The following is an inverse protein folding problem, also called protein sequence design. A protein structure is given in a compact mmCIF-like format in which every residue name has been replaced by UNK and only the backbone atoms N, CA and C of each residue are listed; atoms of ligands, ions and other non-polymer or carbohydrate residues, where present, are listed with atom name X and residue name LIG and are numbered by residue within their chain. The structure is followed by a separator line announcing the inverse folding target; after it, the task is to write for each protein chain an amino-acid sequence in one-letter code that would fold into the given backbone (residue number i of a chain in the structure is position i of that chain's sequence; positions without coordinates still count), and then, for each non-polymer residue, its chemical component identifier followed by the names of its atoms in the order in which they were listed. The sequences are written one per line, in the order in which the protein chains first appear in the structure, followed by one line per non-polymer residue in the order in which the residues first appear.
data_IF_191295171158
#
_entry.id   IF_191295171158
#
_cell.length_a   1.000
_cell.length_b   1.000
_cell.length_c   1.000
_cell.angle_alpha   90.00
_cell.angle_beta   90.00
_cell.angle_gamma   90.00
#
_symmetry.space_group_name_H-M   'P 1'
#
loop_
_entity.id
_entity.type
_entity.pdbx_description
1 polymer ?
#
# COMPACT_ATOMS: atom_id res chain seq x y z
N UNK A 1 10.91 -14.02 2.74
CA UNK A 1 10.72 -14.98 1.96
C UNK A 1 10.05 -13.96 0.63
N UNK A 2 9.04 -13.14 0.38
CA UNK A 2 9.20 -11.91 -0.37
C UNK A 2 10.09 -10.24 -0.84
N UNK A 3 10.67 -10.52 -1.94
CA UNK A 3 11.80 -9.81 -2.15
C UNK A 3 10.71 -8.19 -2.30
N UNK A 4 9.43 -8.19 -3.07
CA UNK A 4 9.06 -7.23 -3.68
C UNK A 4 7.22 -7.72 -4.13
N UNK A 5 6.89 -6.59 -4.12
CA UNK A 5 5.72 -7.22 -4.93
C UNK A 5 4.87 -5.67 -5.71
N UNK A 6 4.44 -6.04 -6.81
CA UNK A 6 3.94 -5.17 -7.48
C UNK A 6 3.02 -4.93 -7.75
N UNK A 7 2.34 -3.11 -7.71
CA UNK A 7 1.00 -2.63 -8.23
C UNK A 7 1.36 -2.16 -9.86
N UNK A 8 0.40 -2.13 -10.52
CA UNK A 8 0.14 -1.37 -11.79
C UNK A 8 -0.59 -0.12 -11.82
N UNK A 9 0.24 1.00 -12.40
CA UNK A 9 -0.60 2.37 -12.12
C UNK A 9 -0.44 2.87 -13.22
N UNK A 10 -1.22 3.62 -13.70
CA UNK A 10 -1.32 4.28 -15.05
C UNK A 10 -0.65 6.00 -15.28
N UNK A 11 -0.28 6.50 -13.83
CA UNK A 11 -0.47 8.09 -14.27
C UNK A 11 1.23 7.76 -12.80
N UNK A 12 2.67 7.17 -13.43
CA UNK A 12 3.51 7.49 -12.67
C UNK A 12 4.35 8.15 -11.29
N UNK A 13 3.91 9.42 -11.83
CA UNK A 13 4.15 10.70 -11.21
C UNK A 13 3.26 10.37 -10.14
N UNK A 14 2.35 10.29 -10.31
CA UNK A 14 0.77 10.81 -9.24
C UNK A 14 1.09 9.63 -8.05
N UNK A 15 1.41 8.79 -8.74
CA UNK A 15 1.31 6.97 -7.89
C UNK A 15 2.64 7.59 -7.35
N UNK A 16 3.70 7.57 -7.37
CA UNK A 16 4.90 8.23 -6.33
C UNK A 16 4.73 9.04 -5.11
N UNK A 17 3.94 10.55 -6.08
CA UNK A 17 3.60 11.51 -4.88
C UNK A 17 2.69 10.48 -3.93
N UNK A 18 1.09 9.84 -4.02
CA UNK A 18 0.73 8.83 -3.82
C UNK A 18 1.14 8.39 -2.26
N UNK A 19 2.06 7.07 -3.20
CA UNK A 19 3.10 5.99 -2.20
C UNK A 19 4.15 6.92 -1.22
N UNK A 20 4.64 8.10 -1.38
CA UNK A 20 5.25 8.11 -0.58
C UNK A 20 4.98 9.58 0.62
N UNK A 21 3.74 9.79 0.28
CA UNK A 21 2.88 10.52 1.14
C UNK A 21 2.47 9.92 2.40
N UNK A 22 1.91 9.00 1.52
CA UNK A 22 1.15 7.75 2.79
C UNK A 22 2.07 6.76 3.08
N UNK A 23 3.44 6.82 3.28
CA UNK A 23 4.05 5.57 3.97
C UNK A 23 4.83 6.55 4.75
N UNK A 24 5.04 7.37 4.81
CA UNK A 24 5.83 8.86 5.78
C UNK A 24 5.63 8.32 7.02
N UNK A 25 4.29 8.00 7.38
CA UNK A 25 3.18 7.47 8.58
C UNK A 25 3.48 6.41 9.07
N UNK A 26 4.49 5.49 8.55
CA UNK A 26 4.78 4.20 8.94
C UNK A 26 6.46 4.68 8.51
N UNK A 27 7.15 5.68 8.65
CA UNK A 27 8.91 5.96 8.45
C UNK A 27 8.94 4.70 6.82
N UNK A 28 8.16 3.99 5.83
CA UNK A 28 8.58 3.78 4.75
C UNK A 28 8.60 4.90 3.69
N UNK A 29 10.09 4.52 2.87
CA UNK A 29 10.06 5.97 1.59
C UNK A 29 10.64 4.96 0.89
N UNK A 30 11.13 5.55 -0.18
CA UNK A 30 11.23 5.07 -1.63
C UNK A 30 12.81 4.70 -1.74
N UNK A 31 13.08 3.05 -1.92
CA UNK A 31 14.77 2.95 -2.17
C UNK A 31 15.50 2.86 -3.13
N UNK A 32 14.36 2.42 -4.33
CA UNK A 32 15.51 2.31 -5.83
C UNK A 32 14.17 2.44 -6.61
N UNK A 33 14.86 2.62 -8.02
CA UNK A 33 13.75 2.77 -9.04
C UNK A 33 14.69 3.54 -10.05
N UNK A 34 13.50 3.30 -11.14
CA UNK A 34 14.05 4.07 -12.44
C UNK A 34 12.86 4.92 -13.02
N UNK A 35 12.82 5.30 -14.30
CA UNK A 35 11.44 5.99 -14.67
C UNK A 35 10.22 5.18 -15.11
N UNK A 36 9.89 3.69 -14.89
CA UNK A 36 9.22 2.69 -14.69
C UNK A 36 8.88 1.79 -13.58
N UNK A 37 9.56 2.45 -12.59
CA UNK A 37 8.87 1.26 -10.94
C UNK A 37 9.66 2.26 -10.55
N UNK A 38 9.12 1.91 -9.38
CA UNK A 38 9.86 2.88 -7.58
C UNK A 38 9.42 1.78 -6.55
N UNK A 39 10.25 1.15 -5.85
CA UNK A 39 10.36 0.13 -4.97
C UNK A 39 10.09 0.95 -3.29
N UNK A 40 9.32 0.94 -2.59
CA UNK A 40 9.13 1.47 -1.35
C UNK A 40 9.33 0.31 -0.43
N UNK A 41 10.14 0.30 0.59
CA UNK A 41 10.71 0.13 1.72
C UNK A 41 11.26 0.56 2.83
N UNK A 42 12.01 -0.21 3.79
CA UNK A 42 13.18 0.46 4.89
C UNK A 42 14.29 0.03 3.82
N UNK A 43 14.45 -0.82 3.46
CA UNK A 43 15.78 -1.13 2.50
C UNK A 43 15.41 -2.70 1.53
N UNK A 44 16.67 -2.75 1.01
CA UNK A 44 16.62 -4.21 0.11
C UNK A 44 16.59 -5.21 0.71
N UNK A 45 17.05 -5.25 1.86
CA UNK A 45 16.39 -6.90 2.63
C UNK A 45 15.15 -7.26 3.68
N UNK A 46 14.42 -6.15 3.51
CA UNK A 46 13.23 -6.40 4.04
C UNK A 46 12.49 -6.36 2.90
N UNK A 47 11.43 -6.61 2.75
CA UNK A 47 10.29 -7.17 1.85
C UNK A 47 9.61 -5.65 1.22
N UNK A 48 9.38 -5.37 0.40
CA UNK A 48 9.33 -4.13 -0.50
C UNK A 48 7.59 -3.80 -1.56
N UNK A 49 7.50 -2.78 -1.34
CA UNK A 49 5.90 -2.49 -2.58
C UNK A 49 6.31 -2.20 -3.76
N UNK A 50 6.44 -2.54 -4.66
CA UNK A 50 7.01 -1.35 -5.76
C UNK A 50 5.54 -1.18 -6.43
N UNK A 51 5.47 0.37 -7.26
CA UNK A 51 4.51 0.57 -8.12
C UNK A 51 4.95 0.69 -9.26
N UNK A 52 4.34 0.37 -10.28
CA UNK A 52 5.61 0.54 -11.75
C UNK A 52 4.43 0.53 -12.78
N UNK A 53 4.48 1.05 -14.25
CA UNK A 53 3.92 1.12 -15.54
C UNK A 53 3.97 -0.44 -15.84
N UNK A 54 2.92 -1.27 -16.49
CA UNK A 54 2.90 -2.81 -16.58
C UNK A 54 4.56 -2.64 -17.86
N UNK A 55 5.02 -3.82 -17.80
CA UNK A 55 6.44 -3.72 -18.70
C UNK A 55 5.86 -4.14 -20.41
N UNK A 56 4.44 -4.11 -20.36
CA UNK A 56 4.14 -4.63 -21.27
C UNK A 56 3.57 -3.23 -22.41
N UNK A 57 3.33 -2.63 -21.15
CA UNK A 57 2.96 -0.67 -21.26
C UNK A 57 1.23 -0.51 -21.97
N UNK A 58 0.44 -2.01 -21.56
CA UNK A 58 -0.76 -1.65 -21.71
C UNK A 58 -1.25 -0.91 -20.14
N UNK A 59 -2.59 -0.97 -20.25
CA UNK A 59 -3.08 -0.70 -19.33
C UNK A 59 -3.16 -1.34 -17.84
N UNK A 60 -3.11 -1.14 -16.37
CA UNK A 60 -2.73 -2.00 -15.73
C UNK A 60 -4.42 -2.14 -15.08
N UNK A 61 -4.07 -3.66 -14.65
CA UNK A 61 -5.98 -4.25 -13.65
C UNK A 61 -5.32 -4.40 -12.07
N UNK A 62 -5.98 -3.86 -11.27
CA UNK A 62 -6.38 -4.55 -9.66
C UNK A 62 -6.32 -6.44 -9.90
N UNK A 63 -7.10 -6.37 -10.75
CA UNK A 63 -7.34 -8.19 -10.74
C UNK A 63 -7.78 -8.15 -9.31
N UNK A 64 -9.37 -9.15 -9.31
CA UNK A 64 -10.07 -9.42 -8.64
C UNK A 64 -9.38 -10.54 -7.69
N UNK A 65 -9.30 -10.66 -6.45
CA UNK A 65 -8.65 -11.11 -5.01
C UNK A 65 -7.14 -10.78 -4.91
N UNK A 66 -6.42 -9.90 -5.87
CA UNK A 66 -5.43 -9.75 -5.17
C UNK A 66 -5.78 -8.04 -4.50
N UNK A 67 -4.62 -8.09 -2.74
CA UNK A 67 -4.66 -7.61 -2.22
C UNK A 67 -3.14 -7.64 -1.31
N UNK A 68 -2.71 -6.03 -1.31
CA UNK A 68 -1.05 -6.42 -0.53
C UNK A 68 -1.52 -5.56 0.82
N UNK A 69 -1.40 -6.39 1.77
CA UNK A 69 -1.67 -5.94 3.10
C UNK A 69 -0.25 -5.61 3.62
N UNK A 70 -0.36 -4.32 4.28
CA UNK A 70 1.05 -3.47 5.31
C UNK A 70 0.34 -3.75 6.43
N UNK A 71 2.20 -4.01 7.11
CA UNK A 71 1.59 -3.76 8.16
C UNK A 71 2.37 -2.51 9.01
N UNK A 72 1.16 -2.24 9.70
CA UNK A 72 0.88 -0.47 9.79
C UNK A 72 1.56 -0.38 11.19
N UNK A 73 1.97 -1.10 12.54
CA UNK A 73 2.59 -1.34 13.80
C UNK A 73 1.70 -1.12 14.87
N UNK A 74 0.62 -0.85 14.65
CA UNK A 74 -0.12 -0.42 15.90
C UNK A 74 -1.27 -0.05 14.93
N UNK A 75 -3.37 -0.62 15.86
CA UNK A 75 -4.11 -0.14 15.63
C UNK A 75 -3.59 1.04 15.23
N UNK A 76 -3.64 2.19 15.85
CA UNK A 76 -3.47 3.64 15.87
C UNK A 76 -3.27 4.08 14.47
N UNK A 77 -2.15 3.39 13.90
CA UNK A 77 -1.20 3.57 12.37
C UNK A 77 -1.66 2.78 11.84
N UNK A 78 -2.89 1.75 11.25
CA UNK A 78 -4.00 2.11 10.77
C UNK A 78 -4.84 2.55 10.59
N UNK A 79 -5.79 3.25 11.42
CA UNK A 79 -6.60 4.46 11.12
C UNK A 79 -5.77 5.91 10.65
N UNK A 80 -4.42 5.67 11.16
CA UNK A 80 -4.01 7.00 10.71
C UNK A 80 -3.47 6.97 9.10
N UNK A 81 -3.35 5.62 8.80
CA UNK A 81 -2.79 5.16 7.04
C UNK A 81 -4.26 5.33 6.55
N UNK A 82 -5.37 4.74 6.86
CA UNK A 82 -6.75 4.79 6.43
C UNK A 82 -6.88 6.44 6.13
N UNK A 83 -6.59 7.12 6.99
CA UNK A 83 -7.26 8.35 6.89
C UNK A 83 -6.16 9.23 5.77
N UNK A 84 -5.41 9.31 5.96
CA UNK A 84 -4.28 9.60 5.27
C UNK A 84 -4.59 8.90 3.65
N UNK A 85 -4.51 7.85 3.48
CA UNK A 85 -5.06 7.50 2.08
C UNK A 85 -6.74 7.93 1.58
N UNK A 86 -7.22 8.06 2.24
CA UNK A 86 -8.75 8.61 1.83
C UNK A 86 -8.33 10.39 1.61
N UNK A 87 -7.36 10.73 2.11
CA UNK A 87 -7.34 12.35 1.93
C UNK A 87 -6.59 12.44 0.35
N UNK A 88 -5.99 11.41 0.76
CA UNK A 88 -4.78 11.47 -1.09
C UNK A 88 -5.73 11.04 -1.88
N UNK A 89 -6.82 10.20 -1.90
CA UNK A 89 -8.18 10.05 -3.22
C UNK A 89 -8.03 9.19 -3.18
N UNK A 90 -7.61 7.88 -1.99
CA UNK A 90 -8.23 6.56 -1.88
C UNK A 90 -9.43 6.59 -1.75
N UNK A 91 -10.45 5.16 -2.59
CA UNK A 91 -11.91 4.84 -1.88
C UNK A 91 -11.64 4.02 -1.15
N UNK A 92 -12.65 4.03 -0.15
CA UNK A 92 -12.76 2.58 1.39
C UNK A 92 -13.45 1.87 0.35
N UNK A 93 -12.41 0.58 1.08
CA UNK A 93 -12.90 -0.22 0.62
C UNK A 93 -13.23 -1.01 2.25
N UNK A 94 -13.49 -0.42 3.01
CA UNK A 94 -13.73 -1.27 4.44
C UNK A 94 -12.91 -0.13 5.63
N UNK A 95 -13.31 0.21 6.22
CA UNK A 95 -13.18 1.23 7.50
C UNK A 95 -12.17 0.44 8.16
N UNK A 96 -11.23 1.19 9.10
CA UNK A 96 -11.14 0.31 10.29
C UNK A 96 -11.51 -0.26 11.08
N UNK A 97 -11.09 -1.29 11.68
CA UNK A 97 -12.11 -2.16 12.24
C UNK A 97 -11.37 -3.62 12.88
N UNK A 98 -11.66 -3.91 14.01
CA UNK A 98 -11.12 -5.56 14.33
C UNK A 98 -12.57 -6.34 13.30
N UNK A 99 -11.97 -7.47 12.52
CA UNK A 99 -12.38 -8.40 12.27
C UNK A 99 -12.04 -9.74 12.64
N UNK A 100 -11.01 -10.26 13.21
CA UNK A 100 -10.89 -11.14 13.69
C UNK A 100 -10.57 -10.71 15.37
N UNK A 101 -11.38 -10.73 16.36
CA UNK A 101 -11.01 -10.75 17.56
C UNK A 101 -10.13 -10.92 18.28
N UNK A 102 -9.26 -9.95 18.98
CA UNK A 102 -8.16 -10.16 19.72
C UNK A 102 -6.89 -10.51 18.43
N UNK A 103 -6.86 -10.64 17.56
CA UNK A 103 -6.33 -11.01 16.31
C UNK A 103 -5.88 -10.01 15.16
N UNK A 104 -7.14 -10.00 14.92
CA UNK A 104 -6.63 -9.19 13.20
C UNK A 104 -7.70 -7.40 13.15
N UNK A 105 -6.61 -6.13 12.90
CA UNK A 105 -7.58 -5.44 12.93
C UNK A 105 -6.87 -4.88 11.13
N UNK A 106 -8.16 -4.32 10.61
CA UNK A 106 -7.59 -3.99 9.47
C UNK A 106 -8.40 -2.67 8.72
N UNK A 107 -7.97 -1.92 7.84
CA UNK A 107 -8.71 -1.06 7.34
C UNK A 107 -8.24 -1.43 5.64
N UNK A 108 -9.23 -1.24 5.02
CA UNK A 108 -9.10 -1.52 3.35
C UNK A 108 -9.47 -0.06 2.55
N UNK A 109 -9.07 -0.37 1.64
CA UNK A 109 -8.65 0.50 0.12
C UNK A 109 -8.79 0.22 -0.76
N UNK A 110 -8.90 1.36 -1.68
CA UNK A 110 -8.64 1.03 -3.28
C UNK A 110 -7.57 2.14 -3.41
N UNK A 111 -6.34 2.00 -3.98
CA UNK A 111 -5.46 2.95 -4.49
C UNK A 111 -6.13 4.17 -5.20
N UNK A 112 -5.39 5.17 -6.20
CA UNK A 112 -5.97 5.73 -7.40
C UNK A 112 -6.33 4.67 -8.35
N UNK A 113 -5.70 3.70 -8.72
CA UNK A 113 -5.65 2.83 -10.01
C UNK A 113 -6.67 1.40 -9.90
N UNK A 114 -7.43 1.68 -8.70
CA UNK A 114 -8.31 0.55 -8.01
C UNK A 114 -7.51 -0.52 -7.52
N UNK A 115 -5.84 -0.74 -7.22
CA UNK A 115 -5.30 -1.79 -6.33
C UNK A 115 -6.01 -1.86 -4.89
N UNK A 116 -6.22 -2.64 -4.61
CA UNK A 116 -6.49 -3.35 -3.31
C UNK A 116 -5.20 -2.83 -2.41
N UNK A 117 -5.39 -2.17 -1.58
CA UNK A 117 -4.68 -2.12 0.12
C UNK A 117 -5.45 -2.68 1.21
N UNK A 118 -4.79 -3.25 2.36
CA UNK A 118 -5.20 -3.33 3.41
C UNK A 118 -3.91 -2.88 4.63
N UNK A 119 -4.15 -2.18 5.25
CA UNK A 119 -3.52 -1.68 6.72
C UNK A 119 -3.37 -2.59 7.89
N UNK A 120 -3.11 -3.37 8.38
CA UNK A 120 -3.26 -4.07 9.55
C UNK A 120 -2.23 -4.19 10.52
N UNK A 121 -2.96 -4.54 11.94
CA UNK A 121 -2.57 -5.22 12.81
C UNK A 121 -2.51 -6.31 12.83
N UNK A 122 -1.53 -7.62 13.13
CA UNK A 122 -2.09 -8.88 13.71
C UNK A 122 -1.63 -9.09 15.08
N UNK A 123 -2.01 -9.53 15.44
CA UNK A 123 -1.98 -9.79 17.43
C UNK A 123 -2.26 -8.54 17.87
N UNK A 124 -1.51 -8.93 19.09
CA UNK A 124 -1.84 -7.48 20.17
C UNK A 124 -1.48 -6.31 19.61
N UNK A 125 -2.17 -5.07 20.17
CA UNK A 125 -2.12 -4.01 19.71
C UNK A 125 -0.24 -3.48 20.35
#
# INVERSE_FOLDING_TARGET
MLAYTTLGVTDFERANAFYASLFSIIDVGHVMGNERIALYGTDVQNPMLAICIPYDEKAPSAGNGTMVAIRAGSRAACDELYAKAIALGATCDGPPGERVPDFFYGAYVRDLDGNKLCFCQMGAN
#
